data_IF_224802818904
#
_entry.id   IF_224802818904
#
_cell.length_a   1.000
_cell.length_b   1.000
_cell.length_c   1.000
_cell.angle_alpha   90.00
_cell.angle_beta   90.00
_cell.angle_gamma   90.00
#
_symmetry.space_group_name_H-M   'P 1'
#
loop_
_entity.id
_entity.type
_entity.pdbx_description
1 polymer ?
#
# COMPACT_ATOMS: atom_id res chain seq x y z
N UNK A 1 -26.94 -52.06 -22.81
CA UNK A 1 -27.12 -50.85 -23.79
C UNK A 1 -27.72 -49.73 -23.03
N UNK A 2 -29.42 -50.24 -22.68
CA UNK A 2 -30.14 -49.30 -22.32
C UNK A 2 -29.24 -48.41 -20.71
N UNK A 3 -28.88 -49.25 -19.22
CA UNK A 3 -28.32 -48.76 -18.15
C UNK A 3 -27.59 -47.74 -18.20
N UNK A 4 -26.49 -47.72 -19.35
CA UNK A 4 -25.64 -46.87 -19.41
C UNK A 4 -25.94 -45.39 -20.01
N UNK A 5 -26.98 -45.70 -21.20
CA UNK A 5 -27.66 -44.72 -21.51
C UNK A 5 -28.65 -43.78 -20.36
N UNK A 6 -29.53 -44.96 -19.38
CA UNK A 6 -29.89 -43.82 -18.34
C UNK A 6 -28.99 -43.31 -17.35
N UNK A 7 -28.00 -43.99 -17.14
CA UNK A 7 -26.67 -43.64 -16.34
C UNK A 7 -26.26 -42.46 -17.17
N UNK A 8 -25.87 -42.31 -18.16
CA UNK A 8 -25.26 -41.18 -18.83
C UNK A 8 -26.32 -39.89 -18.69
N UNK A 9 -27.86 -39.73 -18.93
CA UNK A 9 -28.40 -39.44 -18.89
C UNK A 9 -28.73 -38.32 -17.45
N UNK A 10 -28.61 -39.50 -16.36
CA UNK A 10 -28.44 -39.10 -14.73
C UNK A 10 -27.32 -38.19 -14.60
N UNK A 11 -25.94 -38.33 -15.21
CA UNK A 11 -24.94 -37.84 -14.71
C UNK A 11 -25.27 -36.52 -15.27
N UNK A 12 -25.54 -36.32 -16.70
CA UNK A 12 -26.35 -35.04 -17.51
C UNK A 12 -26.21 -33.91 -16.76
N UNK A 13 -27.86 -34.61 -15.96
CA UNK A 13 -29.05 -33.84 -15.26
C UNK A 13 -28.05 -33.52 -13.82
N UNK A 14 -27.74 -34.55 -13.33
CA UNK A 14 -26.33 -33.71 -12.12
C UNK A 14 -25.68 -32.84 -12.16
N UNK A 15 -25.01 -33.01 -13.58
CA UNK A 15 -24.10 -32.08 -14.07
C UNK A 15 -24.60 -30.21 -14.20
N UNK A 16 -25.94 -30.64 -15.09
CA UNK A 16 -26.89 -29.61 -15.41
C UNK A 16 -27.34 -28.26 -13.97
N UNK A 17 -27.80 -29.15 -13.17
CA UNK A 17 -28.40 -29.09 -11.68
C UNK A 17 -27.11 -28.02 -10.94
N UNK A 18 -26.09 -28.77 -10.94
CA UNK A 18 -24.95 -28.34 -10.26
C UNK A 18 -24.32 -27.26 -10.70
N UNK A 19 -24.23 -27.21 -12.25
CA UNK A 19 -24.18 -25.86 -12.81
C UNK A 19 -25.16 -24.56 -12.42
N UNK A 20 -26.48 -24.42 -12.59
CA UNK A 20 -27.72 -23.92 -12.10
C UNK A 20 -26.94 -23.59 -10.81
N UNK A 21 -27.30 -24.60 -9.79
CA UNK A 21 -26.60 -24.27 -8.57
C UNK A 21 -25.54 -23.17 -8.38
N UNK A 22 -24.36 -23.83 -8.97
CA UNK A 22 -22.78 -22.56 -8.80
C UNK A 22 -23.57 -21.43 -9.25
N UNK A 23 -24.24 -21.41 -10.19
CA UNK A 23 -24.26 -19.85 -10.85
C UNK A 23 -25.11 -19.01 -10.24
N UNK A 24 -26.35 -19.48 -9.78
CA UNK A 24 -27.11 -18.80 -8.60
C UNK A 24 -26.08 -18.37 -7.20
N UNK A 25 -25.74 -19.61 -6.75
CA UNK A 25 -24.71 -18.94 -5.31
C UNK A 25 -23.55 -18.44 -5.69
N UNK A 26 -23.30 -18.07 -6.78
CA UNK A 26 -22.01 -16.96 -7.01
C UNK A 26 -22.80 -15.58 -7.07
N UNK A 27 -23.63 -15.38 -7.78
CA UNK A 27 -24.72 -14.53 -7.82
C UNK A 27 -25.04 -13.75 -6.97
N UNK A 28 -25.52 -14.85 -5.54
CA UNK A 28 -25.67 -14.47 -4.69
C UNK A 28 -24.16 -14.02 -3.18
N UNK A 29 -23.64 -14.97 -3.68
CA UNK A 29 -22.19 -14.30 -3.26
C UNK A 29 -21.79 -12.94 -3.56
N UNK A 30 -21.77 -12.69 -4.68
CA UNK A 30 -21.23 -11.29 -5.71
C UNK A 30 -22.18 -9.93 -5.00
N UNK A 31 -23.22 -10.09 -4.71
CA UNK A 31 -24.24 -9.38 -4.48
C UNK A 31 -24.37 -8.99 -2.92
N UNK A 32 -23.26 -10.13 -1.76
CA UNK A 32 -23.46 -10.02 -0.48
C UNK A 32 -22.01 -9.39 -0.67
N UNK A 33 -21.22 -8.43 -1.32
CA UNK A 33 -19.75 -8.07 -1.37
C UNK A 33 -19.88 -6.55 -0.79
N UNK A 34 -19.28 -6.47 0.44
CA UNK A 34 -19.69 -5.03 0.67
C UNK A 34 -17.94 -4.38 0.91
N UNK A 35 -18.09 -3.33 0.75
CA UNK A 35 -16.56 -2.42 1.22
C UNK A 35 -16.76 -2.30 2.77
N UNK A 36 -17.44 -2.00 3.25
CA UNK A 36 -17.57 -2.18 5.36
C UNK A 36 -16.99 -3.64 5.44
N UNK A 37 -16.96 -4.24 5.48
CA UNK A 37 -16.91 -5.50 5.98
C UNK A 37 -15.88 -6.32 4.90
N UNK A 38 -14.77 -5.75 4.99
CA UNK A 38 -13.81 -5.86 4.29
C UNK A 38 -13.54 -7.10 3.19
N UNK A 39 -14.98 -7.98 2.75
CA UNK A 39 -15.67 -8.98 2.24
C UNK A 39 -14.99 -8.66 0.53
N UNK A 40 -14.89 -7.73 0.19
CA UNK A 40 -14.98 -7.39 -1.12
C UNK A 40 -12.82 -7.09 -1.46
N UNK A 41 -12.32 -6.82 -0.17
CA UNK A 41 -11.25 -6.70 -0.25
C UNK A 41 -10.53 -8.05 -0.20
N UNK A 42 -11.20 -9.02 0.26
CA UNK A 42 -10.92 -10.52 0.63
C UNK A 42 -11.04 -11.06 -0.54
N UNK A 43 -12.43 -10.93 -1.38
CA UNK A 43 -12.82 -11.65 -2.78
C UNK A 43 -11.94 -11.11 -3.79
N UNK A 44 -11.09 -9.62 -3.99
CA UNK A 44 -10.36 -9.66 -4.74
C UNK A 44 -8.65 -9.98 -4.46
N UNK A 45 -8.32 -10.05 -3.14
CA UNK A 45 -7.45 -11.11 -2.92
C UNK A 45 -6.91 -12.49 -3.55
N UNK A 46 -8.08 -13.06 -2.74
CA UNK A 46 -8.75 -14.44 -3.78
C UNK A 46 -8.54 -14.50 -5.13
N UNK A 47 -8.91 -13.85 -5.53
CA UNK A 47 -9.14 -13.46 -6.81
C UNK A 47 -7.68 -13.50 -8.17
N UNK A 48 -6.92 -12.78 -7.49
CA UNK A 48 -5.65 -12.19 -8.04
C UNK A 48 -4.98 -13.29 -7.09
N UNK A 49 -4.57 -14.30 -6.86
CA UNK A 49 -3.91 -14.77 -5.87
C UNK A 49 -3.11 -14.61 -5.16
N UNK A 50 -3.60 -13.10 -4.25
CA UNK A 50 -2.47 -12.37 -3.86
C UNK A 50 -1.38 -13.44 -2.32
N UNK A 51 -0.49 -13.85 -2.60
CA UNK A 51 0.36 -14.17 -1.78
C UNK A 51 0.96 -13.12 -0.73
N UNK A 52 0.34 -12.95 0.48
CA UNK A 52 1.26 -11.99 1.48
C UNK A 52 2.48 -12.81 1.88
N UNK A 53 3.70 -12.20 0.83
CA UNK A 53 4.80 -12.64 2.03
C UNK A 53 5.38 -11.78 2.74
N UNK A 54 5.11 -12.48 3.61
CA UNK A 54 5.87 -11.89 5.24
C UNK A 54 7.43 -12.67 5.14
N UNK A 55 8.19 -11.26 5.14
CA UNK A 55 9.15 -10.93 5.11
C UNK A 55 9.66 -11.58 6.45
N UNK A 56 11.01 -12.47 6.82
CA UNK A 56 11.10 -12.78 8.30
C UNK A 56 12.02 -11.84 8.55
N UNK A 57 11.29 -11.25 10.77
CA UNK A 57 11.79 -10.38 10.98
C UNK A 57 12.73 -10.89 11.94
N UNK A 58 13.72 -10.07 12.07
CA UNK A 58 15.03 -10.58 12.66
C UNK A 58 15.16 -9.21 13.97
N UNK A 59 15.34 -10.14 15.26
CA UNK A 59 14.95 -9.29 16.40
C UNK A 59 16.69 -8.74 16.89
N UNK A 60 16.74 -8.49 17.75
CA UNK A 60 18.52 -7.48 18.21
C UNK A 60 18.98 -8.92 18.60
N UNK A 61 19.06 -9.74 19.15
CA UNK A 61 19.87 -10.66 19.57
C UNK A 61 19.80 -11.85 18.20
N UNK A 62 19.72 -11.31 16.83
CA UNK A 62 19.46 -12.41 15.63
C UNK A 62 18.51 -13.22 15.22
N UNK A 63 17.85 -13.34 16.76
CA UNK A 63 17.01 -14.91 16.47
C UNK A 63 15.82 -13.75 15.16
N UNK A 64 14.94 -15.38 15.42
CA UNK A 64 13.83 -14.78 14.44
C UNK A 64 12.42 -14.53 15.44
N UNK A 65 11.74 -13.43 15.25
CA UNK A 65 10.24 -13.47 15.33
C UNK A 65 9.10 -14.04 14.57
N UNK A 66 9.11 -15.09 15.81
CA UNK A 66 8.02 -16.19 14.95
C UNK A 66 6.59 -15.38 15.58
N UNK A 67 6.13 -15.05 16.53
CA UNK A 67 4.97 -14.32 17.19
C UNK A 67 4.49 -13.00 16.73
N UNK A 68 3.14 -12.97 16.37
CA UNK A 68 2.59 -11.40 16.13
C UNK A 68 3.22 -10.31 17.28
N UNK A 69 3.13 -10.63 18.18
CA UNK A 69 3.97 -10.23 19.47
C UNK A 69 5.14 -9.52 19.35
N UNK A 70 6.08 -10.32 19.25
CA UNK A 70 7.23 -10.39 18.51
C UNK A 70 7.58 -9.66 17.76
N UNK A 71 7.22 -9.55 16.41
CA UNK A 71 7.37 -8.68 15.31
C UNK A 71 7.14 -7.60 15.57
N UNK A 72 5.94 -7.23 16.55
CA UNK A 72 5.61 -5.87 16.77
C UNK A 72 6.23 -5.46 17.57
N UNK A 73 7.04 -5.91 18.50
CA UNK A 73 7.93 -5.31 19.23
C UNK A 73 9.26 -5.05 18.58
N UNK A 74 9.64 -6.05 17.77
CA UNK A 74 10.72 -5.42 16.72
C UNK A 74 10.31 -3.83 16.03
N UNK A 75 9.11 -4.47 15.63
CA UNK A 75 8.71 -2.65 14.43
C UNK A 75 8.65 -1.69 15.61
N UNK A 76 8.34 -2.08 16.28
CA UNK A 76 7.99 -0.72 17.84
C UNK A 76 9.66 -0.17 18.13
N UNK A 77 10.53 -1.10 18.24
CA UNK A 77 11.95 -0.96 18.86
C UNK A 77 12.53 -0.64 17.33
N UNK A 78 12.02 -0.76 16.41
CA UNK A 78 13.36 0.21 15.12
C UNK A 78 12.57 1.16 14.84
N UNK A 79 11.25 1.12 15.11
CA UNK A 79 10.55 2.62 14.85
C UNK A 79 11.25 4.15 15.76
N UNK A 80 11.05 3.61 17.36
CA UNK A 80 11.68 4.12 17.65
C UNK A 80 13.17 4.83 17.79
N UNK A 81 13.97 3.41 17.27
CA UNK A 81 15.14 4.18 16.99
C UNK A 81 15.60 4.91 15.52
N UNK A 82 14.59 4.62 14.45
CA UNK A 82 14.75 5.28 13.27
C UNK A 82 14.17 7.27 13.57
N UNK A 83 13.24 6.95 14.45
CA UNK A 83 11.73 8.28 14.42
C UNK A 83 12.83 8.85 15.88
N UNK A 84 13.96 9.76 15.99
CA UNK A 84 14.60 10.81 16.45
C UNK A 84 13.92 11.93 16.34
N UNK A 85 13.14 12.84 16.84
CA UNK A 85 12.94 14.08 16.77
C UNK A 85 14.74 14.66 16.55
N UNK A 86 14.74 15.37 15.51
CA UNK A 86 15.87 16.08 14.99
C UNK A 86 16.59 16.81 15.86
N UNK A 87 17.44 16.52 16.59
CA UNK A 87 18.04 16.66 17.57
C UNK A 87 18.62 18.58 17.73
N UNK A 88 19.13 18.65 16.22
CA UNK A 88 19.48 20.09 15.89
C UNK A 88 18.66 20.90 15.59
N UNK A 89 17.96 21.43 16.87
CA UNK A 89 17.22 22.73 16.83
C UNK A 89 17.94 23.82 16.89
N UNK A 90 18.61 24.16 15.56
CA UNK A 90 19.72 25.04 15.86
C UNK A 90 18.53 27.00 15.51
N UNK A 91 18.52 27.17 16.90
CA UNK A 91 18.18 28.79 16.96
C UNK A 91 17.57 29.34 15.84
N UNK A 92 18.39 29.77 15.02
CA UNK A 92 18.52 30.50 13.93
C UNK A 92 17.58 29.66 13.03
N UNK A 93 17.92 28.59 12.32
CA UNK A 93 17.00 27.86 12.15
C UNK A 93 15.66 28.03 12.04
N UNK A 94 15.07 27.32 13.70
CA UNK A 94 13.71 27.82 14.06
C UNK A 94 13.84 29.25 13.72
N UNK A 95 13.60 30.11 14.22
CA UNK A 95 13.25 31.34 14.27
C UNK A 95 13.05 31.98 12.94
N UNK A 96 13.88 31.59 11.79
CA UNK A 96 13.70 31.68 10.53
C UNK A 96 12.23 30.91 10.08
N UNK A 97 12.15 30.25 10.28
CA UNK A 97 10.77 29.12 10.73
C UNK A 97 9.39 29.84 10.96
N UNK A 98 10.16 29.80 11.96
CA UNK A 98 8.66 30.92 12.57
C UNK A 98 8.44 32.46 11.97
N UNK A 99 9.42 32.93 11.53
CA UNK A 99 9.24 34.10 10.93
C UNK A 99 8.56 34.20 9.86
N UNK A 100 8.83 33.12 9.04
CA UNK A 100 8.43 33.11 7.61
C UNK A 100 7.02 32.48 8.00
N UNK A 101 6.92 31.22 8.79
CA UNK A 101 5.32 31.01 9.12
C UNK A 101 4.30 32.38 9.87
N UNK A 102 5.32 33.40 10.22
CA UNK A 102 4.24 34.34 10.68
C UNK A 102 4.13 35.60 9.62
N UNK A 103 5.29 35.30 8.73
CA UNK A 103 4.65 36.39 7.63
C UNK A 103 3.85 36.91 6.82
N UNK A 104 3.62 37.60 5.98
CA UNK A 104 1.88 37.85 5.18
C UNK A 104 2.06 37.03 4.25
N UNK A 105 1.11 36.42 3.49
CA UNK A 105 1.02 35.66 2.48
C UNK A 105 0.89 36.44 1.69
N UNK A 106 2.15 35.88 0.93
CA UNK A 106 2.61 37.07 -0.65
C UNK A 106 0.80 37.42 -1.53
N UNK A 107 1.23 38.24 -1.78
CA UNK A 107 -0.42 39.09 -2.33
C UNK A 107 -0.16 38.61 -4.09
N UNK A 108 1.19 38.25 -4.01
CA UNK A 108 1.56 38.19 -5.47
C UNK A 108 1.03 36.34 -6.21
N UNK A 109 0.43 36.34 -7.22
CA UNK A 109 -0.27 35.18 -7.95
C UNK A 109 1.59 34.36 -7.94
N UNK A 110 0.99 32.98 -7.40
CA UNK A 110 2.31 31.91 -7.45
C UNK A 110 2.99 32.19 -8.64
N UNK A 111 4.65 32.10 -8.73
CA UNK A 111 5.49 31.41 -10.07
C UNK A 111 4.67 30.67 -11.03
N UNK A 112 4.61 30.80 -12.36
CA UNK A 112 4.39 30.01 -13.59
C UNK A 112 5.34 28.31 -13.58
N UNK A 113 4.58 27.87 -13.65
CA UNK A 113 5.44 26.18 -13.79
C UNK A 113 6.25 26.39 -14.82
N UNK A 114 7.61 25.87 -14.79
CA UNK A 114 8.41 26.12 -16.06
C UNK A 114 9.32 24.26 -15.98
N UNK A 115 9.53 24.23 -17.19
CA UNK A 115 10.27 23.07 -17.20
C UNK A 115 11.83 23.25 -17.35
N UNK A 116 12.53 21.74 -17.56
CA UNK A 116 13.65 21.75 -17.31
C UNK A 116 14.52 22.31 -18.45
N UNK A 117 13.88 22.08 -19.53
CA UNK A 117 14.35 22.81 -20.29
C UNK A 117 14.15 24.38 -20.89
N UNK A 118 13.05 25.03 -20.00
CA UNK A 118 13.42 26.22 -19.67
C UNK A 118 14.24 27.25 -18.95
N UNK A 119 14.66 26.36 -18.04
CA UNK A 119 15.93 26.85 -17.02
C UNK A 119 17.34 26.70 -18.13
N UNK A 120 17.76 27.66 -18.35
CA UNK A 120 18.77 29.06 -19.02
C UNK A 120 20.23 27.77 -17.86
N UNK A 121 21.04 26.46 -18.54
CA UNK A 121 22.18 26.19 -18.00
C UNK A 121 23.30 27.38 -17.46
N UNK A 122 22.93 28.30 -16.77
CA UNK A 122 24.23 29.00 -16.28
C UNK A 122 24.90 28.42 -15.10
N UNK A 123 25.84 28.00 -15.74
CA UNK A 123 26.95 27.07 -14.66
C UNK A 123 27.46 28.64 -13.96
N UNK A 124 27.58 28.39 -13.09
CA UNK A 124 28.24 29.87 -11.95
C UNK A 124 29.66 29.78 -12.83
N UNK A 125 30.28 30.06 -13.53
CA UNK A 125 31.52 30.40 -13.89
C UNK A 125 32.29 31.36 -13.22
N UNK A 126 32.61 31.02 -11.77
CA UNK A 126 33.40 31.35 -10.93
C UNK A 126 34.70 31.64 -11.35
N UNK A 127 35.08 32.67 -12.16
CA UNK A 127 36.14 32.97 -11.88
C UNK A 127 36.73 33.21 -10.57
N UNK A 128 37.25 32.29 -9.73
CA UNK A 128 38.18 32.10 -8.57
C UNK A 128 39.05 33.69 -8.69
N UNK A 129 38.68 34.62 -8.03
CA UNK A 129 39.77 35.80 -7.48
C UNK A 129 40.61 35.90 -6.13
N UNK A 130 41.72 35.12 -6.57
CA UNK A 130 43.31 34.30 -5.49
C UNK A 130 42.88 33.51 -4.34
#
# INVERSE_FOLDING_TARGET
PSDRLHFEDLARELGNELSIFHAANYDSYVSSLSLQDQSLWTATKRLLNYHSIFSPLRQQDNSWARSDEEKAEVFCSHISSVFHPFSDSDPVRTSRVYEFLDSPLPLSLPPRSFTPSEVPKKVPTGSSPY
#
